data_IF_352495455406
#
_entry.id   IF_352495455406
#
_cell.length_a   1.000
_cell.length_b   1.000
_cell.length_c   1.000
_cell.angle_alpha   90.00
_cell.angle_beta   90.00
_cell.angle_gamma   90.00
#
_symmetry.space_group_name_H-M   'P 1'
#
loop_
_entity.id
_entity.type
_entity.pdbx_description
1 polymer ?
#
# COMPACT_ATOMS: atom_id res chain seq x y z
N UNK A 1 14.02 5.53 2.31
CA UNK A 1 12.75 5.54 2.08
C UNK A 1 11.91 6.45 2.02
N UNK A 2 10.71 6.05 0.69
CA UNK A 2 10.26 7.18 0.50
C UNK A 2 9.04 7.34 0.72
N UNK A 3 8.41 6.53 0.76
CA UNK A 3 6.99 6.12 1.23
C UNK A 3 6.35 5.00 1.87
N UNK A 4 4.94 4.93 2.24
CA UNK A 4 4.27 4.27 2.81
C UNK A 4 3.67 3.19 1.67
N UNK A 5 3.74 2.02 1.17
CA UNK A 5 2.56 1.27 0.14
C UNK A 5 1.50 0.61 0.60
N UNK A 6 0.46 1.37 0.59
CA UNK A 6 -0.83 0.05 1.03
C UNK A 6 -0.59 -1.10 -0.37
N UNK A 7 -1.96 -2.28 -0.07
CA UNK A 7 -1.73 -3.32 -0.92
C UNK A 7 -2.93 -2.17 -2.00
N UNK A 8 -3.50 -1.76 -1.51
CA UNK A 8 -4.59 -1.10 -2.40
C UNK A 8 -3.95 -0.65 -4.23
N UNK A 9 -2.55 0.19 -3.67
CA UNK A 9 -1.93 0.99 -4.70
C UNK A 9 -1.07 -0.39 -5.36
N UNK A 10 -0.52 -0.82 -4.42
CA UNK A 10 0.51 -2.11 -5.34
C UNK A 10 -0.48 -3.02 -6.02
N UNK A 11 -1.54 -3.60 -5.53
CA UNK A 11 -2.69 -3.80 -6.47
C UNK A 11 -3.21 -3.80 -7.92
N UNK A 12 -3.15 -2.11 -7.84
CA UNK A 12 -3.31 -1.85 -9.09
C UNK A 12 -2.48 -1.71 -10.44
N UNK A 13 -1.37 -2.78 -10.20
CA UNK A 13 -0.18 -2.52 -11.16
C UNK A 13 -0.61 -3.85 -11.83
N UNK A 14 -1.84 -4.85 -10.73
CA UNK A 14 -1.57 -6.06 -11.15
C UNK A 14 -2.89 -6.27 -12.33
N UNK A 15 -3.85 -5.15 -12.44
CA UNK A 15 -5.53 -4.95 -13.01
C UNK A 15 -5.29 -4.25 -14.05
N UNK A 16 -5.16 -4.21 -14.94
CA UNK A 16 -5.11 -3.28 -16.19
C UNK A 16 -6.38 -2.25 -16.31
N UNK A 17 -7.44 -2.63 -15.53
CA UNK A 17 -8.38 -1.61 -15.14
C UNK A 17 -8.20 -0.55 -14.41
N UNK A 18 -7.11 -1.23 -13.18
CA UNK A 18 -7.33 0.22 -12.46
C UNK A 18 -5.54 0.81 -12.61
N UNK A 19 -4.77 0.47 -13.45
CA UNK A 19 -3.76 1.23 -13.77
C UNK A 19 -4.15 2.87 -14.54
N UNK A 20 -3.41 3.86 -13.65
CA UNK A 20 -3.17 4.81 -13.70
C UNK A 20 -2.14 5.76 -14.42
N UNK A 21 -2.14 6.79 -14.80
CA UNK A 21 -0.68 7.89 -15.17
C UNK A 21 -0.10 7.54 -13.34
N UNK A 22 -1.00 7.93 -12.60
CA UNK A 22 -0.28 7.69 -11.10
C UNK A 22 0.46 6.73 -10.12
N UNK A 23 -0.51 5.76 -11.01
CA UNK A 23 -0.23 4.15 -10.13
C UNK A 23 1.51 3.95 -10.98
N UNK A 24 1.10 4.34 -12.54
CA UNK A 24 2.60 3.59 -13.45
C UNK A 24 4.06 4.84 -13.04
N UNK A 25 3.40 5.97 -12.25
CA UNK A 25 4.67 6.87 -12.07
C UNK A 25 5.07 6.41 -10.33
N UNK A 26 4.45 6.30 -9.43
CA UNK A 26 5.17 5.38 -8.39
C UNK A 26 5.26 4.18 -8.52
N UNK A 27 4.72 3.36 -9.30
CA UNK A 27 6.01 2.08 -9.69
C UNK A 27 7.56 2.88 -10.36
N UNK A 28 7.24 3.40 -11.20
CA UNK A 28 8.62 4.02 -12.29
C UNK A 28 9.50 4.52 -10.98
N UNK A 29 9.03 5.58 -9.67
CA UNK A 29 9.85 5.83 -8.76
C UNK A 29 9.92 4.48 -7.87
N UNK A 30 9.69 3.80 -7.61
CA UNK A 30 10.45 2.54 -6.71
C UNK A 30 11.31 1.96 -7.69
N UNK A 31 11.05 1.63 -8.81
CA UNK A 31 12.36 1.43 -9.13
C UNK A 31 13.72 1.66 -8.89
N UNK A 32 13.67 2.50 -8.66
CA UNK A 32 15.30 3.45 -8.28
C UNK A 32 15.37 2.60 -6.91
N UNK A 33 16.98 3.18 -6.60
CA UNK A 33 17.69 2.89 -5.16
C UNK A 33 16.66 2.60 -3.73
N UNK A 34 15.81 3.77 -4.13
CA UNK A 34 14.90 3.85 -2.77
C UNK A 34 13.42 2.82 -2.80
N UNK A 35 13.40 2.67 -1.47
CA UNK A 35 12.48 1.70 -0.87
C UNK A 35 11.36 2.69 -0.44
N UNK A 36 10.36 1.62 -0.88
CA UNK A 36 8.56 1.55 0.26
C UNK A 36 8.98 0.88 1.72
N UNK A 37 8.18 1.42 2.39
CA UNK A 37 7.86 0.80 3.62
C UNK A 37 6.04 0.33 3.98
N UNK A 38 6.11 -1.03 4.28
CA UNK A 38 4.63 -1.67 4.38
C UNK A 38 5.14 -1.95 6.10
N UNK A 39 3.52 -2.29 6.46
CA UNK A 39 3.26 -3.38 7.95
C UNK A 39 3.53 -4.58 7.23
N UNK A 40 3.98 -5.51 7.55
CA UNK A 40 4.71 -7.04 7.46
C UNK A 40 3.00 -7.63 6.54
N UNK A 41 2.04 -7.16 7.76
CA UNK A 41 0.55 -8.05 6.27
C UNK A 41 0.64 -7.44 4.78
N UNK A 42 1.77 -6.53 4.91
CA UNK A 42 1.05 -6.27 2.99
C UNK A 42 1.75 -7.12 2.27
N UNK A 43 2.39 -8.11 2.79
CA UNK A 43 2.80 -9.56 2.02
C UNK A 43 1.47 -10.63 1.79
N UNK A 44 0.62 -10.54 2.79
CA UNK A 44 -0.23 -11.60 2.40
C UNK A 44 -1.58 -10.58 2.30
N UNK A 45 -1.78 -9.41 2.48
CA UNK A 45 -2.73 -8.60 1.73
C UNK A 45 -2.67 -8.69 0.26
N UNK A 46 -1.64 -8.03 -0.68
CA UNK A 46 -1.61 -8.05 -1.69
C UNK A 46 -1.46 -9.35 -2.36
N UNK A 47 -1.16 -10.67 -1.82
CA UNK A 47 -1.36 -11.76 -2.56
C UNK A 47 -2.65 -12.14 -2.03
N UNK A 48 -3.59 -12.07 -1.06
CA UNK A 48 -4.34 -11.83 -1.37
C UNK A 48 -6.10 -11.48 -2.22
N UNK A 49 -5.62 -9.96 -2.61
CA UNK A 49 -5.91 -9.30 -3.76
C UNK A 49 -6.02 -9.90 -4.97
N UNK A 50 -4.76 -10.72 -4.90
CA UNK A 50 -4.26 -10.90 -6.57
C UNK A 50 -4.95 -12.61 -6.64
N UNK A 51 -5.11 -13.36 -5.25
CA UNK A 51 -6.00 -14.68 -5.70
C UNK A 51 -7.11 -14.87 -5.43
N UNK A 52 -7.71 -13.30 -5.34
CA UNK A 52 -9.05 -13.16 -5.15
C UNK A 52 -9.82 -12.37 -6.57
N UNK A 53 -8.63 -11.97 -7.44
CA UNK A 53 -8.69 -11.67 -8.85
C UNK A 53 -8.83 -12.94 -9.43
N UNK A 54 -7.57 -13.72 -9.46
CA UNK A 54 -7.53 -15.11 -10.46
C UNK A 54 -9.45 -15.47 -9.97
N UNK A 55 -9.66 -15.75 -8.85
CA UNK A 55 -11.02 -16.59 -8.60
C UNK A 55 -12.37 -15.93 -9.57
N UNK A 56 -11.98 -14.45 -9.51
CA UNK A 56 -12.93 -13.83 -10.24
C UNK A 56 -12.81 -13.91 -11.42
N UNK A 57 -11.66 -14.11 -12.25
CA UNK A 57 -11.68 -14.69 -13.55
C UNK A 57 -10.99 -13.13 -14.06
N UNK A 58 -10.49 -12.36 -13.28
CA UNK A 58 -9.84 -10.85 -13.47
C UNK A 58 -8.45 -10.66 -14.08
N UNK A 59 -7.92 -12.55 -14.02
CA UNK A 59 -6.74 -12.31 -13.91
C UNK A 59 -6.24 -13.64 -14.23
N UNK A 60 -5.33 -14.05 -15.15
CA UNK A 60 -4.89 -15.33 -15.44
C UNK A 60 -4.12 -16.56 -14.38
N UNK A 61 -3.88 -17.09 -14.22
CA UNK A 61 -2.61 -17.58 -12.93
C UNK A 61 -1.57 -17.38 -13.68
N UNK A 62 -1.20 -17.50 -15.01
CA UNK A 62 0.65 -17.49 -15.00
C UNK A 62 0.74 -15.68 -14.91
N UNK A 63 -0.11 -15.00 -14.98
CA UNK A 63 0.05 -13.68 -15.12
C UNK A 63 -0.30 -13.39 -13.33
N UNK A 64 -1.05 -14.16 -12.91
CA UNK A 64 -0.89 -13.73 -11.04
C UNK A 64 0.88 -13.60 -10.64
N UNK A 65 0.90 -14.97 -11.27
CA UNK A 65 2.77 -15.88 -10.29
C UNK A 65 3.57 -14.99 -11.72
N UNK A 66 3.60 -14.31 -12.14
CA UNK A 66 4.65 -13.47 -12.78
C UNK A 66 4.44 -12.01 -11.99
N UNK A 67 3.19 -11.14 -11.71
CA UNK A 67 2.89 -10.10 -10.70
C UNK A 67 3.85 -10.67 -9.50
N UNK A 68 3.50 -11.33 -9.08
CA UNK A 68 3.81 -11.50 -7.40
C UNK A 68 5.02 -11.98 -7.20
N UNK A 69 6.24 -12.53 -8.19
CA UNK A 69 7.61 -12.90 -8.71
C UNK A 69 7.99 -10.93 -8.81
N UNK A 70 7.34 -10.07 -9.58
CA UNK A 70 7.74 -8.85 -10.07
C UNK A 70 7.63 -8.39 -8.84
N UNK A 71 6.96 -8.28 -7.86
CA UNK A 71 7.35 -7.59 -6.56
C UNK A 71 8.39 -7.57 -5.97
N UNK A 72 8.88 -8.78 -5.91
CA UNK A 72 9.91 -9.13 -5.03
C UNK A 72 11.50 -8.35 -5.37
N UNK A 73 11.52 -7.51 -6.59
CA UNK A 73 12.44 -7.02 -7.35
C UNK A 73 12.09 -5.51 -6.75
N UNK A 74 11.27 -5.16 -6.12
CA UNK A 74 11.19 -3.83 -5.46
C UNK A 74 11.34 -4.12 -3.85
N UNK A 75 11.84 -2.56 -3.50
CA UNK A 75 12.67 -2.90 -2.09
C UNK A 75 11.45 -2.72 -1.35
N UNK A 76 10.85 -3.23 -0.60
CA UNK A 76 9.43 -3.13 0.19
C UNK A 76 10.06 -3.52 1.47
N UNK A 77 10.40 -2.96 2.41
CA UNK A 77 10.65 -2.95 3.83
C UNK A 77 9.35 -3.01 4.54
N UNK A 78 9.09 -4.23 5.07
CA UNK A 78 7.97 -4.92 5.82
C UNK A 78 8.82 -4.82 7.53
N UNK A 79 7.38 -3.97 8.40
CA UNK A 79 7.75 -3.64 9.54
C UNK A 79 6.49 -4.29 10.71
N UNK A 80 6.94 -4.17 11.75
CA UNK A 80 6.13 -4.62 12.66
C UNK A 80 5.84 -3.59 13.03
N UNK A 81 4.50 -3.34 13.18
CA UNK A 81 3.87 -1.76 14.16
C UNK A 81 4.16 -2.33 15.48
N UNK A 82 3.92 -0.88 16.53
CA UNK A 82 3.67 -0.96 17.87
C UNK A 82 2.15 -1.26 17.62
N UNK A 83 1.80 -2.43 18.22
CA UNK A 83 0.16 -2.86 18.23
C UNK A 83 -0.23 -1.91 19.10
N UNK A 84 -0.61 -1.44 20.46
CA UNK A 84 -1.09 -0.12 21.29
C UNK A 84 -0.80 0.98 20.24
N UNK A 85 0.02 1.47 19.50
CA UNK A 85 -0.42 2.86 18.68
C UNK A 85 -1.05 2.87 17.42
N UNK A 86 -0.88 1.69 17.14
CA UNK A 86 -1.98 0.94 15.72
C UNK A 86 -3.45 0.98 15.96
N UNK A 87 -3.82 0.60 17.72
CA UNK A 87 -5.00 0.43 18.24
C UNK A 87 -5.80 1.58 18.37
N UNK A 88 -4.44 2.83 19.05
CA UNK A 88 -4.85 4.00 19.05
C UNK A 88 -5.34 4.77 17.88
N UNK A 89 -4.58 4.84 16.94
CA UNK A 89 -5.15 4.97 15.53
C UNK A 89 -6.18 5.03 15.37
N UNK A 90 -6.62 3.39 15.46
CA UNK A 90 -7.89 2.68 14.50
C UNK A 90 -9.31 3.65 15.32
N UNK A 91 -8.83 3.51 16.54
CA UNK A 91 -10.14 4.45 17.02
C UNK A 91 -9.84 6.12 16.82
N UNK A 92 -8.94 6.41 17.04
CA UNK A 92 -8.95 7.73 16.18
C UNK A 92 -9.34 8.49 14.98
N UNK A 93 -9.15 7.58 14.59
CA UNK A 93 -9.14 7.88 12.88
C UNK A 93 -10.62 7.21 12.65
N UNK A 94 -10.89 6.26 13.39
CA UNK A 94 -12.42 5.30 12.85
C UNK A 94 -12.09 4.15 11.57
N UNK A 95 -10.77 4.03 11.70
CA UNK A 95 -9.96 2.47 10.91
C UNK A 95 -10.36 0.97 11.31
N UNK A 96 -10.09 0.29 10.28
CA UNK A 96 -9.79 -1.16 10.59
C UNK A 96 -8.24 -0.89 11.18
N UNK A 97 -8.10 -1.95 12.35
CA UNK A 97 -6.68 -2.16 12.88
C UNK A 97 -5.89 -2.53 11.41
N UNK A 98 -6.09 -2.74 10.28
CA UNK A 98 -5.17 -3.45 9.03
C UNK A 98 -5.03 -1.88 8.49
N UNK A 99 -5.71 -0.95 8.46
CA UNK A 99 -5.93 0.19 7.43
C UNK A 99 -5.20 1.60 8.73
N UNK A 100 -5.04 1.44 9.99
CA UNK A 100 -4.68 1.99 10.83
C UNK A 100 -2.99 1.99 11.33
N UNK A 101 -2.71 0.34 10.85
CA UNK A 101 -1.29 0.42 10.85
C UNK A 101 -0.70 0.41 9.66
N UNK A 102 -1.12 0.69 8.60
CA UNK A 102 -0.42 2.04 7.71
C UNK A 102 -0.68 3.55 8.19
N UNK A 103 -1.33 3.69 8.75
CA UNK A 103 -1.36 4.98 8.66
C UNK A 103 -0.51 5.63 9.91
N UNK A 104 -0.27 4.49 11.08
CA UNK A 104 0.37 4.56 12.30
C UNK A 104 1.74 4.63 11.80
N UNK A 105 2.44 3.77 10.78
CA UNK A 105 3.87 3.47 9.85
C UNK A 105 3.92 5.03 9.04
N UNK A 106 3.33 5.55 8.57
CA UNK A 106 3.18 6.80 8.46
C UNK A 106 3.46 7.84 9.04
N UNK A 107 2.77 7.89 9.96
CA UNK A 107 3.01 8.99 10.55
C UNK A 107 4.12 8.32 11.76
N UNK A 108 4.55 7.83 12.35
CA UNK A 108 5.98 7.13 13.17
C UNK A 108 6.81 7.41 12.47
N UNK A 109 6.96 7.45 11.16
CA UNK A 109 8.32 7.35 9.93
C UNK A 109 8.54 8.64 9.52
N UNK A 110 7.07 9.35 9.36
CA UNK A 110 7.13 10.61 8.85
C UNK A 110 7.53 10.69 7.25
N UNK A 111 6.62 9.58 7.16
CA UNK A 111 6.51 9.19 5.35
C UNK A 111 4.85 10.09 4.59
N UNK A 112 5.55 10.19 3.25
CA UNK A 112 4.08 10.03 2.50
C UNK A 112 3.35 8.47 2.85
N UNK A 113 2.18 8.12 2.42
CA UNK A 113 1.16 7.60 1.96
C UNK A 113 0.53 7.02 0.89
N UNK A 114 0.87 5.80 0.34
CA UNK A 114 0.23 5.86 -1.45
C UNK A 114 -0.42 5.01 -1.08
N UNK A 115 -2.20 5.12 -1.27
CA UNK A 115 -2.91 4.90 -1.29
C UNK A 115 -4.30 4.72 -2.23
N UNK A 116 -4.73 4.18 -2.73
CA UNK A 116 -5.76 4.56 -2.88
C UNK A 116 -7.02 3.57 -2.88
N UNK A 117 -7.33 3.46 -1.56
CA UNK A 117 -8.37 3.77 -0.21
C UNK A 117 -8.62 4.97 -0.38
N UNK A 118 -10.11 5.10 -0.46
CA UNK A 118 -10.60 6.66 0.09
C UNK A 118 -11.04 7.02 1.58
N UNK A 119 -10.82 5.75 2.12
CA UNK A 119 -11.26 6.01 3.73
C UNK A 119 -9.65 6.35 4.64
N UNK A 120 -8.80 5.30 3.88
CA UNK A 120 -8.05 5.87 4.63
C UNK A 120 -6.89 7.00 3.88
N UNK A 121 -7.18 7.36 2.76
CA UNK A 121 -6.56 8.82 2.25
C UNK A 121 -7.42 10.04 3.20
N UNK A 122 -8.63 9.60 3.64
CA UNK A 122 -9.17 10.49 4.59
C UNK A 122 -8.47 11.14 5.68
N UNK A 123 -8.34 9.40 6.21
CA UNK A 123 -7.65 9.56 7.67
C UNK A 123 -6.07 10.20 7.62
N UNK A 124 -5.79 10.01 6.34
CA UNK A 124 -3.81 10.45 6.47
C UNK A 124 -4.21 12.18 6.33
N UNK A 125 -5.10 12.64 5.83
CA UNK A 125 -5.23 14.09 5.45
C UNK A 125 -5.97 15.00 6.79
N UNK A 126 -6.91 14.30 7.61
CA UNK A 126 -6.64 14.89 8.67
C UNK A 126 -5.89 14.54 9.65
N UNK A 127 -4.75 13.46 9.63
CA UNK A 127 -3.76 13.38 10.33
C UNK A 127 -2.44 13.98 10.12
N UNK A 128 -2.82 14.69 9.02
CA UNK A 128 -1.28 15.31 7.95
C UNK A 128 -0.26 14.71 8.13
N UNK A 129 -0.93 13.74 7.08
CA UNK A 129 0.36 12.48 6.58
C UNK A 129 -0.19 13.37 5.16
N UNK A 130 0.83 13.43 4.34
CA UNK A 130 1.50 13.51 3.29
C UNK A 130 0.27 12.37 1.93
N UNK A 131 0.05 12.56 1.29
CA UNK A 131 -0.68 11.48 0.44
C UNK A 131 -0.14 11.45 -0.89
N UNK A 132 0.34 10.50 -1.50
CA UNK A 132 1.21 10.40 -3.03
C UNK A 132 0.20 10.97 -4.02
N UNK A 133 0.78 11.87 -4.56
CA UNK A 133 -0.64 12.22 -5.46
C UNK A 133 -1.26 13.40 -5.28
N UNK A 134 -1.37 13.71 -4.15
CA UNK A 134 -2.02 14.73 -3.78
C UNK A 134 -1.38 16.28 -3.46
N UNK A 135 -1.96 17.37 -3.65
CA UNK A 135 -1.73 18.35 -3.18
C UNK A 135 0.01 18.79 -4.04
N UNK A 136 0.45 18.32 -5.10
CA UNK A 136 1.40 18.24 -6.20
C UNK A 136 0.62 18.95 -7.04
#
# INVERSE_FOLDING_TARGET
MNLVLDASMAASWCFPDERTDLTQRLLNDLAGPEAAAAPRMWAYEIRNVVLRGVRQERLGHKDAAAFLESLTALRIRLLDPPYGSVFEAALRFDLSFYDAAYLELALREHLPLATLDKRLRRAALAANVAVYGEGS
#
